data_IF_766801999962
#
_entry.id   IF_766801999962
#
_cell.length_a   1.000
_cell.length_b   1.000
_cell.length_c   1.000
_cell.angle_alpha   90.00
_cell.angle_beta   90.00
_cell.angle_gamma   90.00
#
_symmetry.space_group_name_H-M   'P 1'
#
loop_
_entity.id
_entity.type
_entity.pdbx_description
1 polymer ?
#
# COMPACT_ATOMS: atom_id res chain seq x y z
N UNK A 1 -2.08 11.37 -15.98
CA UNK A 1 -2.20 12.20 -14.48
C UNK A 1 -2.86 13.50 -14.94
N UNK A 2 -3.37 14.45 -14.33
CA UNK A 2 -3.95 15.46 -14.65
C UNK A 2 -3.47 16.59 -14.19
N UNK A 3 -2.12 17.36 -15.01
CA UNK A 3 -0.96 18.05 -14.75
C UNK A 3 -1.74 19.59 -14.88
N UNK A 4 -2.62 19.64 -15.30
CA UNK A 4 -3.59 20.91 -15.22
C UNK A 4 -4.55 21.26 -13.66
N UNK A 5 -4.97 20.44 -13.13
CA UNK A 5 -5.22 20.23 -11.85
C UNK A 5 -4.24 20.59 -10.78
N UNK A 6 -2.83 20.49 -10.62
CA UNK A 6 -2.17 20.92 -10.29
C UNK A 6 -1.84 22.74 -10.58
N UNK A 7 -1.90 23.14 -11.83
CA UNK A 7 -1.94 24.13 -11.98
C UNK A 7 -2.93 25.32 -11.68
N UNK A 8 -3.90 24.68 -11.99
CA UNK A 8 -5.18 25.31 -11.65
C UNK A 8 -5.88 25.03 -9.68
N UNK A 9 -5.64 24.63 -9.02
CA UNK A 9 -5.51 23.55 -7.60
C UNK A 9 -7.02 23.20 -7.76
N UNK A 10 -7.19 22.58 -8.85
CA UNK A 10 -8.77 21.29 -8.81
C UNK A 10 -8.33 20.26 -8.96
N UNK A 11 -9.66 19.57 -8.09
CA UNK A 11 -9.68 18.20 -7.95
C UNK A 11 -10.32 17.77 -9.71
N UNK A 12 -10.30 16.61 -10.45
CA UNK A 12 -10.80 16.43 -11.32
C UNK A 12 -12.12 15.71 -11.07
N UNK A 13 -12.88 15.67 -11.95
CA UNK A 13 -14.25 15.36 -11.21
C UNK A 13 -15.20 14.56 -13.17
N UNK A 14 -14.30 14.47 -13.43
CA UNK A 14 -14.31 13.01 -14.60
C UNK A 14 -14.97 11.98 -14.76
N UNK A 15 -15.86 11.43 -15.31
CA UNK A 15 -15.96 10.10 -15.70
C UNK A 15 -14.77 8.97 -14.78
N UNK A 16 -13.25 9.02 -15.04
CA UNK A 16 -12.33 8.38 -15.04
C UNK A 16 -12.35 8.45 -13.51
N UNK A 17 -12.95 9.12 -12.89
CA UNK A 17 -12.49 9.37 -11.13
C UNK A 17 -13.92 8.37 -10.44
N UNK A 18 -14.59 7.02 -11.27
CA UNK A 18 -14.84 6.45 -10.57
C UNK A 18 -14.18 4.86 -10.78
N UNK A 19 -12.94 5.03 -11.73
CA UNK A 19 -12.09 4.07 -11.61
C UNK A 19 -11.75 3.89 -10.49
N UNK A 20 -11.23 2.75 -9.88
CA UNK A 20 -10.32 3.05 -8.30
C UNK A 20 -8.66 2.36 -9.27
N UNK A 21 -7.84 3.15 -8.80
CA UNK A 21 -6.31 2.31 -8.93
C UNK A 21 -6.17 0.72 -8.03
N UNK A 22 -5.47 0.17 -8.30
CA UNK A 22 -4.67 -0.90 -6.98
C UNK A 22 -4.12 -0.29 -5.90
N UNK A 23 -3.45 0.54 -6.09
CA UNK A 23 -2.59 1.44 -4.92
C UNK A 23 -3.20 2.53 -4.05
N UNK A 24 -1.97 3.18 -3.17
CA UNK A 24 -3.16 3.92 -2.47
C UNK A 24 -3.04 5.30 -3.27
N UNK A 25 -3.69 5.66 -3.68
CA UNK A 25 -3.83 6.82 -4.24
C UNK A 25 -5.12 8.13 -3.82
N UNK A 26 -4.87 9.04 -3.63
CA UNK A 26 -6.11 9.52 -2.78
C UNK A 26 -6.79 10.50 -3.55
N UNK A 27 -8.16 10.14 -3.53
CA UNK A 27 -9.13 11.05 -4.16
C UNK A 27 -9.08 12.87 -4.40
N UNK A 28 -8.64 13.19 -3.31
CA UNK A 28 -8.43 14.71 -3.32
C UNK A 28 -7.05 14.99 -4.42
N UNK A 29 -5.97 14.40 -4.53
CA UNK A 29 -5.20 14.54 -5.13
C UNK A 29 -5.59 15.21 -6.42
N UNK A 30 -5.35 16.58 -6.87
CA UNK A 30 -5.03 17.10 -8.07
C UNK A 30 -4.93 16.58 -9.30
N UNK A 31 -3.64 15.59 -9.48
CA UNK A 31 -3.02 14.81 -10.44
C UNK A 31 -3.89 13.34 -10.79
N UNK A 32 -4.93 13.39 -9.80
CA UNK A 32 -5.07 12.10 -9.69
C UNK A 32 -6.62 11.95 -10.79
N UNK A 33 -6.63 11.35 -11.58
CA UNK A 33 -7.52 11.10 -12.45
C UNK A 33 -8.73 10.01 -11.70
N UNK A 34 -7.85 8.66 -11.05
CA UNK A 34 -8.42 7.71 -10.67
C UNK A 34 -9.00 8.10 -9.04
N UNK A 35 -9.47 7.11 -8.31
CA UNK A 35 -10.09 6.80 -7.11
C UNK A 35 -9.13 6.22 -6.13
N UNK A 36 -9.31 5.88 -4.98
CA UNK A 36 -8.29 5.00 -3.70
C UNK A 36 -9.72 4.05 -3.69
N UNK A 37 -8.93 2.52 -3.94
CA UNK A 37 -10.12 1.34 -3.76
C UNK A 37 -10.75 1.75 -2.35
N UNK A 38 -9.37 1.91 -1.51
CA UNK A 38 -9.83 2.23 0.10
C UNK A 38 -11.46 3.60 0.42
N UNK A 39 -10.84 4.15 -0.17
CA UNK A 39 -12.02 5.55 -0.31
C UNK A 39 -13.15 5.26 -1.00
N UNK A 40 -13.26 4.40 -1.73
CA UNK A 40 -14.34 4.48 -2.58
C UNK A 40 -15.01 3.12 -1.99
N UNK A 41 -14.22 2.24 -1.54
CA UNK A 41 -15.13 1.05 -0.29
C UNK A 41 -15.88 1.67 0.87
N UNK A 42 -15.30 2.77 1.58
CA UNK A 42 -15.53 3.30 3.09
C UNK A 42 -16.50 3.74 2.59
N UNK A 43 -16.53 5.16 1.75
CA UNK A 43 -17.90 5.45 0.38
C UNK A 43 -19.14 4.49 0.31
N UNK A 44 -18.67 3.64 -0.29
CA UNK A 44 -19.74 2.69 -0.68
C UNK A 44 -20.50 1.88 0.50
N UNK A 45 -19.55 2.03 1.50
CA UNK A 45 -20.52 0.85 3.07
C UNK A 45 -21.44 1.70 3.77
N UNK A 46 -21.63 3.12 2.77
CA UNK A 46 -22.70 4.02 3.33
C UNK A 46 -23.67 3.30 2.86
N UNK A 47 -24.41 2.82 1.74
CA UNK A 47 -25.24 2.61 0.82
C UNK A 47 -25.59 0.77 0.59
N UNK A 48 -24.68 0.38 2.28
CA UNK A 48 -25.54 -0.72 2.07
C UNK A 48 -26.93 -1.28 2.24
N UNK A 49 -27.73 -0.79 2.31
CA UNK A 49 -29.03 -1.06 2.15
C UNK A 49 -29.64 -0.96 0.68
N UNK A 50 -28.95 -0.46 0.27
CA UNK A 50 -28.92 0.02 -1.15
C UNK A 50 -28.47 -1.43 -2.43
N UNK A 51 -26.70 -1.00 -2.24
CA UNK A 51 -25.76 -1.88 -3.27
C UNK A 51 -24.86 -2.13 -2.18
N UNK A 52 -24.26 -3.79 -2.53
CA UNK A 52 -23.25 -4.44 -2.18
C UNK A 52 -21.99 -3.85 -2.42
N UNK A 53 -21.19 -3.08 -2.72
CA UNK A 53 -19.55 -2.04 -3.12
C UNK A 53 -18.80 -3.44 -4.29
N UNK A 54 -19.71 -4.16 -4.82
CA UNK A 54 -19.25 -5.33 -6.15
C UNK A 54 -17.88 -4.86 -6.24
N UNK A 55 -17.92 -3.75 -6.89
CA UNK A 55 -17.02 -3.37 -8.07
C UNK A 55 -15.96 -3.09 -7.50
N UNK A 56 -15.67 -2.32 -6.02
CA UNK A 56 -14.60 -2.19 -5.54
C UNK A 56 -14.10 -3.20 -4.83
N UNK A 57 -15.06 -4.29 -4.13
CA UNK A 57 -14.45 -5.33 -3.69
C UNK A 57 -14.02 -6.67 -5.21
N UNK A 58 -14.78 -6.53 -6.11
CA UNK A 58 -14.22 -7.67 -7.31
C UNK A 58 -12.71 -7.21 -7.80
N UNK A 59 -12.64 -5.60 -7.74
CA UNK A 59 -11.46 -4.89 -8.42
C UNK A 59 -10.21 -5.35 -7.71
N UNK A 60 -10.11 -5.46 -5.55
CA UNK A 60 -8.95 -5.48 -4.81
C UNK A 60 -9.22 -7.09 -5.06
N UNK A 61 -10.33 -8.13 -5.16
CA UNK A 61 -9.98 -9.45 -5.44
C UNK A 61 -8.74 -9.88 -6.95
N UNK A 62 -9.72 -8.89 -7.63
CA UNK A 62 -8.79 -9.15 -9.16
C UNK A 62 -7.05 -8.96 -8.99
N UNK A 63 -7.25 -7.74 -8.29
CA UNK A 63 -5.66 -7.23 -8.51
C UNK A 63 -4.85 -8.19 -7.31
N UNK A 64 -5.32 -8.32 -6.27
CA UNK A 64 -5.32 -9.12 -5.23
C UNK A 64 -4.77 -10.42 -5.42
N UNK A 65 -5.43 -11.27 -6.09
CA UNK A 65 -5.62 -12.70 -6.90
C UNK A 65 -4.22 -12.66 -8.26
N UNK A 66 -4.18 -11.40 -9.01
CA UNK A 66 -3.05 -11.34 -9.76
C UNK A 66 -1.68 -11.11 -9.44
N UNK A 67 -1.48 -9.93 -8.37
CA UNK A 67 -0.39 -9.08 -8.17
C UNK A 67 -0.23 -9.64 -6.50
N UNK A 68 -1.19 -9.69 -5.97
CA UNK A 68 -1.39 -9.42 -4.53
C UNK A 68 -0.34 -8.04 -3.86
N UNK A 69 0.58 -8.56 -3.03
CA UNK A 69 1.21 -7.29 -2.83
C UNK A 69 2.10 -6.39 -3.22
N UNK A 70 2.81 -7.40 -4.59
CA UNK A 70 3.26 -6.22 -5.31
C UNK A 70 2.77 -5.28 -5.99
N UNK A 71 1.73 -5.10 -5.51
CA UNK A 71 0.82 -3.49 -6.29
C UNK A 71 1.45 -2.76 -5.01
N UNK A 72 1.70 -2.96 -3.93
CA UNK A 72 2.58 -2.13 -2.72
C UNK A 72 4.06 -1.62 -3.19
N UNK A 73 4.21 -3.03 -4.14
CA UNK A 73 6.22 -2.28 -4.10
C UNK A 73 6.34 -1.85 -5.15
N UNK A 74 4.91 -1.77 -6.46
CA UNK A 74 5.73 -1.44 -7.97
C UNK A 74 4.58 -0.10 -8.41
N UNK A 75 3.69 -0.28 -7.84
CA UNK A 75 2.12 0.99 -8.25
C UNK A 75 2.00 1.60 -7.35
N UNK A 76 2.11 1.69 -6.05
CA UNK A 76 1.84 2.43 -4.53
C UNK A 76 2.92 4.17 -5.07
N UNK A 77 2.80 5.12 -5.08
CA UNK A 77 3.52 6.26 -4.83
C UNK A 77 3.86 6.71 -3.44
N UNK A 78 3.27 6.75 -2.43
CA UNK A 78 3.44 6.28 -0.98
C UNK A 78 4.21 5.63 -0.47
N UNK A 79 4.16 4.41 -1.19
CA UNK A 79 5.27 3.27 -0.88
C UNK A 79 6.79 3.85 -1.23
N UNK A 80 6.43 4.27 -2.56
CA UNK A 80 8.24 4.60 -3.37
C UNK A 80 8.57 6.21 -2.14
N UNK A 81 7.95 6.39 -2.01
CA UNK A 81 8.34 8.27 -1.26
C UNK A 81 9.22 6.95 -0.18
N UNK A 82 8.24 6.32 1.23
CA UNK A 82 9.32 5.86 1.86
C UNK A 82 10.26 5.06 1.61
N UNK A 83 10.66 4.08 0.68
CA UNK A 83 11.55 3.66 -0.21
C UNK A 83 12.63 4.72 -0.22
N UNK A 84 12.51 5.84 -0.48
CA UNK A 84 13.28 6.46 -0.80
C UNK A 84 13.81 7.74 0.25
N UNK A 85 13.02 7.47 1.42
CA UNK A 85 13.62 8.21 2.22
C UNK A 85 14.32 6.91 2.89
N UNK A 86 14.04 5.83 3.33
CA UNK A 86 14.92 4.72 3.58
C UNK A 86 16.62 4.45 2.90
N UNK A 87 16.50 5.43 1.93
CA UNK A 87 18.12 5.35 0.69
C UNK A 87 19.10 6.11 1.99
N UNK A 88 18.39 6.95 2.65
CA UNK A 88 19.36 7.80 3.56
C UNK A 88 20.09 7.75 4.63
N UNK A 89 21.47 7.71 4.47
CA UNK A 89 22.04 6.84 5.39
C UNK A 89 21.88 7.57 6.94
N UNK A 90 21.30 6.16 7.78
CA UNK A 90 20.67 6.39 9.48
C UNK A 90 20.61 5.55 9.77
N UNK A 91 20.84 4.98 11.34
CA UNK A 91 20.88 3.78 11.77
C UNK A 91 19.73 3.06 11.37
N UNK A 92 19.56 1.77 10.67
CA UNK A 92 18.07 1.56 10.71
C UNK A 92 17.81 0.23 11.55
N UNK A 93 16.78 0.36 11.53
CA UNK A 93 15.97 -0.47 12.98
C UNK A 93 15.96 -1.78 12.03
N UNK A 94 16.12 -2.72 12.90
CA UNK A 94 16.76 -4.45 12.69
C UNK A 94 15.23 -5.08 12.14
N UNK A 95 14.76 -6.15 11.41
CA UNK A 95 13.99 -6.89 12.01
C UNK A 95 13.44 -7.62 13.21
N UNK A 96 12.82 -7.52 14.07
CA UNK A 96 12.70 -8.11 15.07
C UNK A 96 11.12 -8.88 15.25
N UNK A 97 11.09 -9.78 16.25
CA UNK A 97 9.61 -10.12 16.91
C UNK A 97 8.62 -9.26 17.35
N UNK A 98 8.86 -8.18 17.61
CA UNK A 98 8.09 -6.91 18.46
C UNK A 98 7.77 -6.17 16.83
N UNK A 99 9.11 -6.27 15.74
CA UNK A 99 8.13 -5.31 15.11
C UNK A 99 7.28 -6.20 13.97
N UNK A 100 7.15 -7.63 13.65
CA UNK A 100 6.18 -8.50 13.51
C UNK A 100 5.02 -8.49 14.13
N UNK A 101 4.96 -8.35 15.48
CA UNK A 101 3.72 -8.33 16.43
C UNK A 101 3.16 -6.85 15.81
N UNK A 102 3.54 -5.94 15.52
CA UNK A 102 3.33 -4.46 15.23
C UNK A 102 2.59 -4.41 14.18
N UNK A 103 2.97 -5.34 12.75
CA UNK A 103 2.75 -5.66 11.77
C UNK A 103 1.23 -6.26 11.84
N UNK A 104 0.78 -6.77 12.67
CA UNK A 104 -0.60 -7.13 13.04
C UNK A 104 -1.74 -5.68 13.35
N UNK A 105 -1.45 -4.69 13.45
CA UNK A 105 -1.69 -3.25 14.31
C UNK A 105 -2.55 -2.80 12.36
N UNK A 106 -2.01 -3.57 11.27
CA UNK A 106 -2.78 -3.08 10.16
C UNK A 106 -4.05 -3.78 10.00
N UNK A 107 -4.54 -4.81 10.50
CA UNK A 107 -5.66 -5.73 10.77
C UNK A 107 -6.68 -4.99 11.13
N UNK A 108 -6.58 -4.45 12.46
CA UNK A 108 -7.37 -4.07 13.46
C UNK A 108 -7.45 -2.63 13.02
N UNK A 109 -7.02 -2.18 12.22
CA UNK A 109 -6.97 -0.54 11.58
C UNK A 109 -8.07 -0.95 10.49
N UNK A 110 -7.96 -1.82 9.80
CA UNK A 110 -8.98 -2.25 8.54
C UNK A 110 -10.31 -2.88 8.86
N UNK A 111 -10.32 -3.47 10.01
CA UNK A 111 -11.29 -4.45 10.41
C UNK A 111 -12.31 -3.00 11.33
N UNK A 112 -11.66 -2.05 12.91
CA UNK A 112 -12.07 -1.02 12.82
C UNK A 112 -12.45 0.27 12.40
N UNK A 113 -11.11 0.72 11.41
CA UNK A 113 -11.36 2.47 11.05
C UNK A 113 -12.18 2.15 9.24
N UNK A 114 -11.81 1.02 8.90
CA UNK A 114 -12.41 0.70 7.49
C UNK A 114 -13.63 0.26 7.30
N UNK A 115 -14.09 -0.63 8.29
CA UNK A 115 -15.30 -1.62 8.33
C UNK A 115 -15.76 -1.37 9.16
N UNK A 116 -15.69 -1.18 10.48
CA UNK A 116 -16.89 -0.90 12.03
C UNK A 116 -17.25 0.36 11.47
N UNK A 117 -16.50 1.13 11.94
CA UNK A 117 -16.24 2.60 12.19
C UNK A 117 -17.58 3.05 11.16
N UNK A 118 -17.06 3.03 9.63
CA UNK A 118 -17.99 3.57 8.96
C UNK A 118 -19.28 2.94 8.57
N UNK A 119 -19.35 1.86 8.77
CA UNK A 119 -20.77 0.75 8.75
C UNK A 119 -21.77 1.15 10.03
N UNK A 120 -21.20 1.82 11.56
CA UNK A 120 -21.63 1.65 12.41
C UNK A 120 -22.31 3.78 12.33
N UNK A 121 -21.05 4.61 11.62
CA UNK A 121 -22.07 5.90 11.16
C UNK A 121 -22.97 5.99 10.26
N UNK A 122 -22.91 5.01 9.34
CA UNK A 122 -23.86 5.01 8.36
C UNK A 122 -25.29 4.51 8.98
N UNK A 123 -25.10 3.66 9.83
CA UNK A 123 -26.53 3.12 10.47
C UNK A 123 -27.18 4.19 11.72
N UNK A 124 -26.53 4.68 12.27
CA UNK A 124 -26.80 5.77 13.24
C UNK A 124 -26.81 7.21 12.74
N UNK A 125 -26.44 7.80 12.15
CA UNK A 125 -26.34 9.24 11.83
C UNK A 125 -26.33 9.05 10.49
N UNK A 126 -26.56 8.35 9.33
CA UNK A 126 -27.66 7.94 8.21
C UNK A 126 -26.35 8.33 7.16
N UNK A 127 -25.10 9.05 7.76
CA UNK A 127 -23.94 9.28 6.89
C UNK A 127 -22.43 8.53 6.85
N UNK A 128 -21.94 7.86 6.15
CA UNK A 128 -21.05 6.83 6.64
C UNK A 128 -19.35 7.67 7.20
N UNK A 129 -18.90 7.37 7.68
CA UNK A 129 -18.08 8.64 8.26
C UNK A 129 -16.62 7.80 7.51
N UNK A 130 -15.77 8.57 6.51
CA UNK A 130 -14.87 7.80 5.86
C UNK A 130 -13.41 7.61 6.76
N UNK A 131 -13.76 7.03 8.01
CA UNK A 131 -12.78 7.26 9.57
C UNK A 131 -11.29 7.14 9.28
N UNK A 132 -10.30 6.22 8.41
CA UNK A 132 -9.42 5.73 8.13
C UNK A 132 -8.76 6.70 7.16
N UNK A 133 -9.46 7.49 6.13
CA UNK A 133 -9.06 8.42 5.42
C UNK A 133 -9.29 10.01 5.74
N UNK A 134 -10.38 10.28 6.60
CA UNK A 134 -10.29 11.71 7.75
C UNK A 134 -9.31 11.28 8.74
N UNK A 135 -8.86 10.54 9.09
CA UNK A 135 -7.97 10.52 10.74
C UNK A 135 -6.68 10.27 10.27
N UNK A 136 -6.54 8.90 9.73
CA UNK A 136 -5.19 8.26 10.17
C UNK A 136 -4.54 8.00 8.26
N UNK A 137 -5.08 8.32 7.48
CA UNK A 137 -4.20 8.56 5.92
C UNK A 137 -3.63 9.43 5.58
N UNK A 138 -1.66 9.65 5.90
CA UNK A 138 -0.96 10.19 5.73
C UNK A 138 -1.15 10.62 3.86
N UNK A 139 -1.18 9.90 3.49
CA UNK A 139 -1.57 9.83 1.31
C UNK A 139 -2.42 11.08 1.31
N UNK A 140 -3.35 11.61 2.17
CA UNK A 140 -4.20 12.66 2.00
C UNK A 140 -3.56 13.77 2.14
N UNK A 141 -2.88 13.87 2.84
CA UNK A 141 -1.68 15.42 3.35
C UNK A 141 -1.09 15.62 1.91
N UNK A 142 -0.22 14.61 1.75
CA UNK A 142 0.69 14.80 0.96
C UNK A 142 0.36 14.77 -0.42
N UNK A 143 -0.70 13.97 -1.22
CA UNK A 143 -1.03 13.61 -2.33
C UNK A 143 -2.27 15.01 -2.16
N UNK A 144 -2.86 14.96 -1.52
CA UNK A 144 -4.61 15.97 -1.63
C UNK A 144 -4.11 17.04 -1.38
N UNK A 145 -3.87 17.39 0.13
CA UNK A 145 -4.00 18.88 0.89
C UNK A 145 -2.41 19.75 0.34
N UNK A 146 -1.77 19.47 0.39
CA UNK A 146 -0.28 19.95 0.38
C UNK A 146 -0.54 20.69 -1.35
N UNK A 147 -0.46 19.94 -2.22
CA UNK A 147 -0.80 20.15 -3.39
C UNK A 147 -1.71 21.76 -3.73
N UNK A 148 -2.91 21.23 -3.02
CA UNK A 148 -4.04 22.05 -3.14
C UNK A 148 -3.60 23.18 -2.53
N UNK A 149 -3.26 23.39 -1.39
CA UNK A 149 -3.00 24.56 -0.14
C UNK A 149 -1.33 25.05 -1.38
N UNK A 150 -0.42 25.05 -1.41
CA UNK A 150 0.19 25.51 -2.59
C UNK A 150 -0.39 26.77 -3.61
N UNK A 151 -1.29 26.18 -3.93
CA UNK A 151 -2.10 27.03 -5.50
C UNK A 151 -3.26 27.63 -4.72
N UNK A 152 -4.06 27.27 -3.98
CA UNK A 152 -5.22 27.54 -3.57
C UNK A 152 -5.49 28.15 -2.36
N UNK A 153 -5.10 29.81 -1.91
CA UNK A 153 -5.55 30.70 -1.01
C UNK A 153 -6.14 30.26 -0.01
N UNK A 154 -7.60 30.00 -0.39
CA UNK A 154 -8.58 30.27 -0.09
C UNK A 154 -8.94 28.82 0.86
N UNK A 155 -8.08 28.08 0.58
CA UNK A 155 -8.30 26.38 1.34
C UNK A 155 -7.16 26.94 2.63
N UNK A 156 -6.29 27.55 2.33
CA UNK A 156 -5.31 27.46 3.59
C UNK A 156 -6.26 28.57 4.76
N UNK A 157 -7.42 29.37 4.22
CA UNK A 157 -8.17 30.02 6.01
C UNK A 157 -9.34 28.67 6.40
N UNK A 158 -9.31 27.61 5.95
CA UNK A 158 -10.14 26.25 6.25
C UNK A 158 -9.22 25.93 6.94
N UNK A 159 -7.88 26.08 7.26
CA UNK A 159 -7.38 25.05 7.85
C UNK A 159 -7.25 25.12 9.58
N UNK A 160 -8.19 23.74 9.90
CA UNK A 160 -8.73 23.15 11.26
C UNK A 160 -7.61 22.58 11.72
N UNK A 161 -8.05 22.04 13.12
CA UNK A 161 -7.08 21.47 14.25
C UNK A 161 -7.28 19.75 13.76
N UNK A 162 -7.56 19.61 12.89
CA UNK A 162 -7.56 18.16 11.71
C UNK A 162 -6.56 18.01 10.41
N UNK A 163 -6.16 19.58 10.45
CA UNK A 163 -5.38 19.79 9.59
C UNK A 163 -3.68 19.96 10.14
N UNK A 164 -3.48 19.82 11.13
CA UNK A 164 -2.15 19.52 11.59
C UNK A 164 -1.71 18.52 12.62
N UNK A 165 -3.37 17.72 13.01
CA UNK A 165 -3.08 16.71 13.48
C UNK A 165 -2.34 15.49 12.45
N UNK A 166 -3.19 15.42 11.29
CA UNK A 166 -2.76 14.82 10.21
C UNK A 166 -1.14 15.36 9.32
N UNK A 167 -0.96 16.45 9.57
CA UNK A 167 0.37 16.69 9.15
C UNK A 167 1.22 16.44 10.00
N UNK A 168 1.20 16.19 11.25
CA UNK A 168 2.16 15.38 12.39
C UNK A 168 2.45 14.39 12.36
N UNK A 169 0.96 13.86 11.72
CA UNK A 169 1.09 11.96 11.66
C UNK A 169 1.84 11.41 10.27
N UNK A 170 1.97 12.39 9.26
CA UNK A 170 2.67 12.45 8.02
C UNK A 170 4.25 12.84 8.06
N UNK A 171 4.18 13.53 9.11
CA UNK A 171 5.69 14.25 9.66
C UNK A 171 5.92 12.72 10.61
N UNK A 172 5.68 12.55 11.72
CA UNK A 172 6.47 11.22 11.91
C UNK A 172 6.23 10.19 10.82
N UNK A 173 5.35 9.76 10.03
CA UNK A 173 5.23 8.47 9.20
C UNK A 173 6.92 8.67 8.06
N UNK A 174 6.64 10.23 7.54
CA UNK A 174 8.39 10.21 6.96
C UNK A 174 9.34 10.06 7.29
N UNK A 175 9.32 10.43 8.92
CA UNK A 175 10.67 10.52 10.05
C UNK A 175 11.11 9.23 9.93
N UNK A 176 10.13 8.51 10.71
CA UNK A 176 10.12 6.86 10.95
C UNK A 176 10.89 5.85 9.80
N UNK A 177 10.11 6.66 8.44
CA UNK A 177 10.85 5.97 6.68
C UNK A 177 12.19 5.93 6.91
N UNK A 178 12.89 6.95 7.29
CA UNK A 178 14.36 6.83 7.34
C UNK A 178 14.91 6.06 8.00
N UNK A 179 14.28 5.46 8.92
CA UNK A 179 14.74 3.94 10.46
C UNK A 179 14.52 3.15 9.62
N UNK A 180 13.10 3.11 9.17
CA UNK A 180 12.07 2.02 9.22
C UNK A 180 11.99 1.59 7.76
N UNK A 181 12.22 0.51 7.01
CA UNK A 181 11.44 0.31 5.86
C UNK A 181 10.01 0.27 5.90
N UNK A 182 9.42 0.83 5.12
CA UNK A 182 7.74 1.06 4.71
C UNK A 182 7.23 1.42 5.87
N UNK A 183 7.46 1.91 7.28
CA UNK A 183 6.39 1.77 8.77
C UNK A 183 5.35 1.40 8.20
N UNK A 184 4.74 2.64 7.50
CA UNK A 184 3.27 2.67 7.40
C UNK A 184 2.46 1.51 6.54
N UNK A 185 3.14 1.09 4.83
CA UNK A 185 2.94 -0.37 4.52
C UNK A 185 2.67 -1.21 5.37
N UNK A 186 3.74 -1.29 6.45
CA UNK A 186 4.21 -2.74 7.26
C UNK A 186 2.97 -2.36 8.53
N UNK A 187 2.93 -1.14 8.99
CA UNK A 187 2.09 -0.98 10.48
C UNK A 187 0.92 -0.56 10.22
N UNK A 188 0.41 0.06 9.42
CA UNK A 188 -0.99 0.56 9.43
C UNK A 188 -1.90 0.41 8.34
N UNK A 189 -1.46 0.34 6.86
CA UNK A 189 -1.61 0.35 5.98
C UNK A 189 -2.98 -0.92 5.68
N UNK A 190 -4.17 -0.28 5.61
CA UNK A 190 -5.38 -1.64 5.55
C UNK A 190 -5.33 -1.84 4.13
N UNK A 191 -5.32 -1.37 2.99
CA UNK A 191 -4.72 -1.63 1.88
C UNK A 191 -3.54 -3.21 1.45
N UNK A 192 -2.98 -2.63 2.53
CA UNK A 192 -1.43 -3.47 2.31
C UNK A 192 -1.91 -4.85 3.23
N UNK A 193 -2.92 -4.61 4.38
CA UNK A 193 -3.90 -5.87 5.11
C UNK A 193 -4.42 -6.65 3.66
N UNK A 194 -5.44 -6.21 3.30
CA UNK A 194 -6.32 -7.06 2.58
C UNK A 194 -5.64 -7.75 1.40
N UNK A 195 -4.18 -6.85 0.55
CA UNK A 195 -3.40 -7.91 -0.22
C UNK A 195 -2.15 -9.06 0.54
N UNK A 196 -2.14 -8.64 2.05
CA UNK A 196 -2.12 -9.92 2.42
C UNK A 196 -2.50 -10.92 2.43
N UNK A 197 -3.49 -10.78 2.47
CA UNK A 197 -4.46 -11.99 2.23
C UNK A 197 -4.28 -13.03 1.04
N UNK A 198 -4.19 -12.52 -0.17
CA UNK A 198 -3.85 -13.06 -1.49
C UNK A 198 -2.36 -13.39 -1.45
N UNK A 199 -1.26 -13.42 -0.98
CA UNK A 199 0.01 -13.41 -1.18
C UNK A 199 0.11 -14.88 -0.95
N UNK A 200 -0.74 -15.58 -0.61
CA UNK A 200 -0.63 -17.37 -0.48
C UNK A 200 -1.13 -18.05 -2.52
N UNK A 201 -2.10 -17.29 -2.37
CA UNK A 201 -3.09 -17.73 -3.29
C UNK A 201 -2.92 -17.20 -4.75
N UNK A 202 -2.36 -15.91 -4.69
CA UNK A 202 -1.88 -15.10 -6.46
C UNK A 202 -1.31 -16.15 -7.36
N UNK A 203 -1.59 -15.36 -8.58
CA UNK A 203 -0.97 -16.35 -9.31
C UNK A 203 0.43 -15.87 -9.65
N UNK A 204 0.76 -14.26 -9.88
CA UNK A 204 2.37 -13.84 -9.84
C UNK A 204 2.90 -14.14 -8.33
N UNK A 205 3.98 -14.53 -8.14
CA UNK A 205 4.48 -14.34 -6.69
C UNK A 205 6.27 -14.79 -7.26
N UNK A 206 6.83 -14.40 -5.81
CA UNK A 206 8.03 -15.18 -6.05
C UNK A 206 8.26 -16.74 -5.85
N UNK A 207 8.95 -17.67 -6.55
CA UNK A 207 8.61 -19.40 -6.41
C UNK A 207 10.51 -19.60 -6.08
N UNK A 208 10.84 -20.61 -5.25
CA UNK A 208 12.13 -20.98 -4.91
C UNK A 208 11.90 -22.21 -5.82
N UNK A 209 13.34 -22.69 -6.67
CA UNK A 209 13.52 -24.28 -6.81
C UNK A 209 13.82 -24.68 -6.23
N UNK A 210 13.32 -25.67 -5.82
CA UNK A 210 13.47 -26.64 -4.50
C UNK A 210 14.89 -27.66 -5.15
N UNK A 211 15.07 -27.85 -6.35
CA UNK A 211 16.57 -28.58 -6.45
C UNK A 211 17.94 -27.77 -6.69
N UNK A 212 17.69 -26.36 -6.62
CA UNK A 212 18.80 -25.83 -6.45
C UNK A 212 18.80 -25.11 -4.95
N UNK A 213 18.07 -24.73 -4.52
CA UNK A 213 18.18 -24.35 -3.04
C UNK A 213 18.23 -25.28 -2.03
N UNK A 214 19.49 -24.90 -1.40
CA UNK A 214 20.05 -25.71 -0.20
C UNK A 214 19.73 -25.22 0.98
N UNK A 215 18.94 -24.49 0.83
CA UNK A 215 18.32 -24.16 2.42
C UNK A 215 19.39 -22.98 3.47
N UNK A 216 19.90 -22.05 2.73
CA UNK A 216 21.09 -21.40 3.45
C UNK A 216 19.98 -20.48 4.33
N UNK A 217 18.65 -19.89 3.89
CA UNK A 217 18.22 -18.71 4.46
C UNK A 217 18.57 -17.47 4.26
N UNK A 218 19.73 -16.78 3.07
CA UNK A 218 20.34 -16.18 3.16
C UNK A 218 18.68 -14.95 2.60
N UNK A 219 18.05 -15.37 2.06
CA UNK A 219 16.85 -14.61 1.06
C UNK A 219 16.19 -13.91 2.08
N UNK A 220 15.82 -14.92 3.42
CA UNK A 220 15.17 -14.88 4.53
C UNK A 220 16.22 -13.57 5.52
N UNK A 221 16.88 -13.66 5.83
CA UNK A 221 17.90 -13.06 6.95
C UNK A 221 18.06 -11.83 5.91
N UNK A 222 17.85 -11.39 4.72
CA UNK A 222 18.27 -10.48 3.98
C UNK A 222 17.31 -9.30 3.86
N UNK A 223 16.34 -10.18 3.55
CA UNK A 223 14.96 -8.95 3.86
C UNK A 223 14.30 -8.00 4.80
N UNK A 224 14.13 -6.85 4.06
CA UNK A 224 14.12 -6.27 4.73
C UNK A 224 13.12 -5.78 5.77
N UNK A 225 11.57 -6.65 5.68
CA UNK A 225 10.55 -7.04 5.80
C UNK A 225 10.80 -8.28 6.91
N UNK A 226 9.81 -8.69 7.67
CA UNK A 226 9.73 -9.25 8.85
C UNK A 226 8.80 -10.59 8.50
N UNK A 227 9.84 -11.39 7.05
CA UNK A 227 9.29 -12.07 6.46
C UNK A 227 9.76 -14.14 7.21
N UNK A 228 9.09 -14.76 7.32
CA UNK A 228 9.73 -16.46 7.80
C UNK A 228 10.20 -17.00 6.83
N UNK A 229 9.56 -16.51 5.64
CA UNK A 229 9.34 -17.63 4.24
C UNK A 229 9.48 -17.00 3.20
N UNK A 230 9.66 -16.82 1.75
CA UNK A 230 9.21 -16.16 0.61
C UNK A 230 7.85 -16.32 0.29
N UNK A 231 7.07 -15.67 -0.23
CA UNK A 231 5.81 -14.98 -0.05
C UNK A 231 4.76 -14.93 1.04
N UNK A 232 5.63 -14.89 2.21
CA UNK A 232 5.00 -14.81 3.61
C UNK A 232 3.80 -13.87 3.57
N UNK A 233 2.78 -13.64 4.13
CA UNK A 233 1.84 -12.60 3.99
C UNK A 233 2.65 -11.16 4.13
N UNK A 234 3.49 -11.14 4.72
CA UNK A 234 4.18 -10.02 4.92
C UNK A 234 5.41 -9.38 3.92
N UNK A 235 5.84 -10.36 2.99
CA UNK A 235 6.25 -9.95 1.57
C UNK A 235 5.76 -8.84 0.69
N UNK A 236 6.48 -8.30 0.10
CA UNK A 236 5.74 -7.74 -1.11
C UNK A 236 6.18 -7.07 -2.46
N UNK A 237 6.81 -8.66 -2.67
CA UNK A 237 7.67 -9.27 -3.83
C UNK A 237 8.24 -8.42 -4.57
N UNK A 238 9.15 -7.43 -4.06
CA UNK A 238 10.15 -6.79 -4.45
C UNK A 238 11.42 -7.20 -5.16
N UNK A 239 11.73 -8.69 -5.38
CA UNK A 239 12.71 -8.90 -5.90
C UNK A 239 14.30 -9.12 -5.10
N UNK A 240 14.33 -8.22 -4.19
CA UNK A 240 15.68 -8.33 -3.59
C UNK A 240 16.29 -9.36 -3.40
N UNK A 241 15.39 -10.61 -2.69
CA UNK A 241 16.13 -11.81 -2.10
C UNK A 241 16.28 -12.72 -3.37
N UNK A 242 15.73 -12.51 -4.49
CA UNK A 242 16.45 -13.28 -6.22
C UNK A 242 17.83 -12.61 -5.85
N UNK A 243 18.01 -11.57 -5.68
CA UNK A 243 19.43 -10.58 -5.89
C UNK A 243 20.60 -11.46 -5.38
N UNK A 244 20.02 -11.56 -4.34
CA UNK A 244 21.15 -12.07 -2.96
C UNK A 244 21.18 -13.48 -3.14
N UNK A 245 20.39 -14.17 -4.01
CA UNK A 245 20.57 -15.81 -4.13
C UNK A 245 21.80 -16.34 -4.96
N UNK A 246 23.02 -17.00 -4.13
CA UNK A 246 24.03 -17.36 -4.65
C UNK A 246 24.02 -18.47 -5.82
N UNK A 247 22.98 -19.23 -5.51
CA UNK A 247 22.29 -20.79 -6.26
C UNK A 247 21.55 -20.38 -7.20
N UNK A 248 21.10 -18.96 -7.58
CA UNK A 248 19.66 -18.58 -8.56
C UNK A 248 18.49 -19.45 -8.46
N UNK A 249 17.84 -19.82 -7.46
CA UNK A 249 17.41 -20.28 -6.64
C UNK A 249 15.72 -19.94 -6.90
N UNK A 250 16.17 -18.26 -6.83
CA UNK A 250 14.81 -17.87 -6.76
C UNK A 250 14.11 -17.31 -7.59
N UNK A 251 13.01 -17.49 -8.72
CA UNK A 251 12.59 -16.61 -9.74
C UNK A 251 11.27 -16.03 -9.22
N UNK A 252 10.76 -15.17 -10.64
CA UNK A 252 9.34 -14.93 -10.15
C UNK A 252 8.34 -16.11 -11.39
N UNK A 253 7.24 -16.10 -10.68
CA UNK A 253 6.22 -16.67 -11.84
C UNK A 253 5.28 -15.85 -12.43
N UNK A 254 4.90 -15.40 -13.62
CA UNK A 254 5.05 -16.71 -14.29
C UNK A 254 6.10 -16.92 -15.30
N UNK A 255 7.05 -16.42 -15.31
CA UNK A 255 8.26 -16.82 -16.27
C UNK A 255 8.90 -18.46 -15.96
N UNK A 256 8.60 -18.91 -16.95
CA UNK A 256 9.08 -20.43 -17.19
C UNK A 256 10.38 -20.19 -16.47
N UNK A 257 10.74 -21.60 -15.92
CA UNK A 257 12.04 -22.23 -15.70
C UNK A 257 12.67 -22.48 -17.04
N UNK A 258 13.45 -20.96 -17.65
CA UNK A 258 14.79 -20.92 -18.12
C UNK A 258 15.22 -21.76 -17.55
N UNK A 259 15.55 -23.30 -18.33
CA UNK A 259 16.57 -24.27 -18.10
C UNK A 259 18.40 -23.85 -18.65
N UNK A 260 18.72 -22.72 -17.92
CA UNK A 260 20.38 -22.30 -18.00
C UNK A 260 21.09 -23.60 -18.02
N UNK A 261 20.21 -24.86 -18.60
CA UNK A 261 21.38 -25.92 -18.72
C UNK A 261 21.75 -26.34 -20.02
N UNK A 262 21.62 -25.13 -20.75
CA UNK A 262 22.44 -25.41 -22.50
C UNK A 262 23.59 -24.27 -23.01
N UNK A 263 23.96 -23.74 -21.72
CA UNK A 263 25.27 -22.63 -21.82
C UNK A 263 26.61 -23.22 -21.45
N UNK A 264 26.47 -24.61 -21.08
CA UNK A 264 28.05 -24.92 -20.65
C UNK A 264 28.13 -26.45 -21.52
N UNK A 265 28.08 -26.61 -22.78
CA UNK A 265 28.12 -27.80 -23.48
C UNK A 265 28.92 -26.52 -24.81
N UNK A 266 30.22 -25.86 -25.00
CA UNK A 266 30.82 -25.81 -26.37
C UNK A 266 31.92 -25.07 -25.33
#
# INVERSE_FOLDING_TARGET
MNFKGFVRGSIYTGRLKSFCVPGLNCYSCPGAISSCPLGSLQSALSDIKYKIPLYVLGLLALFGVIFARAVCSFLCPFGLIQELLYKIPAPKIKKSRITRRLSAVKYIVLFVFVLTVPILTAVSVGMPLPSFCKYICPAGILEGALPLLSVNTAVRELLGTLFWFKLSLLAFTLAFSVFIFRPFCRFICPLGAIYSFFNKVSITGIKVDKDKCIGCNACVKSCKLDVREINDRECIRCGECAEKCKFNAIYFSPERKVSTYEKNKK
#
